data_IF_252478995014
#
_entry.id   IF_252478995014
#
_cell.length_a   1.000
_cell.length_b   1.000
_cell.length_c   1.000
_cell.angle_alpha   90.00
_cell.angle_beta   90.00
_cell.angle_gamma   90.00
#
_symmetry.space_group_name_H-M   'P 1'
#
loop_
_entity.id
_entity.type
_entity.pdbx_description
1 polymer ?
#
# COMPACT_ATOMS: atom_id res chain seq x y z
N UNK A 1 -18.25 -9.49 -5.61
CA UNK A 1 -16.73 -10.36 -5.88
C UNK A 1 -16.60 -10.11 -7.54
N UNK A 2 -17.11 -11.05 -7.81
CA UNK A 2 -17.07 -11.48 -9.30
C UNK A 2 -17.20 -10.73 -10.25
N UNK A 3 -17.96 -9.41 -10.27
CA UNK A 3 -18.61 -8.57 -11.13
C UNK A 3 -17.15 -6.78 -10.59
N UNK A 4 -16.89 -7.01 -9.61
CA UNK A 4 -15.38 -6.03 -9.30
C UNK A 4 -14.45 -6.62 -10.23
N UNK A 5 -14.12 -7.94 -10.28
CA UNK A 5 -12.86 -8.76 -10.88
C UNK A 5 -13.33 -8.89 -12.60
N UNK A 6 -14.75 -9.11 -12.94
CA UNK A 6 -14.71 -8.63 -14.02
C UNK A 6 -14.54 -7.10 -14.77
N UNK A 7 -14.90 -6.21 -14.18
CA UNK A 7 -14.79 -5.13 -14.54
C UNK A 7 -13.56 -4.64 -14.53
N UNK A 8 -12.91 -4.97 -13.54
CA UNK A 8 -11.20 -4.68 -13.56
C UNK A 8 -10.75 -5.41 -14.98
N UNK A 9 -10.81 -6.25 -15.18
CA UNK A 9 -10.39 -7.15 -16.35
C UNK A 9 -10.60 -6.92 -17.65
N UNK A 10 -11.79 -6.50 -17.56
CA UNK A 10 -12.05 -4.83 -19.20
C UNK A 10 -11.30 -4.14 -19.32
N UNK A 11 -11.62 -3.33 -17.84
CA UNK A 11 -11.06 -2.05 -18.00
C UNK A 11 -9.58 -2.37 -17.91
N UNK A 12 -8.69 -3.17 -17.39
CA UNK A 12 -7.05 -3.42 -18.09
C UNK A 12 -7.01 -4.14 -19.30
N UNK A 13 -7.70 -4.66 -20.54
CA UNK A 13 -7.43 -5.21 -21.38
C UNK A 13 -8.18 -3.72 -22.82
N UNK A 14 -8.96 -3.09 -21.60
CA UNK A 14 -9.40 -2.09 -22.71
C UNK A 14 -7.88 -1.03 -22.99
N UNK A 15 -7.13 -0.77 -22.28
CA UNK A 15 -6.23 0.19 -21.35
C UNK A 15 -5.02 -0.56 -22.35
N UNK A 16 -4.69 -2.13 -22.52
CA UNK A 16 -3.63 -2.72 -22.61
C UNK A 16 -3.92 -2.73 -24.33
N UNK A 17 -4.88 -2.64 -24.87
CA UNK A 17 -5.25 -2.72 -26.36
C UNK A 17 -4.94 -0.87 -26.73
N UNK A 18 -5.11 0.25 -26.28
CA UNK A 18 -5.22 1.51 -26.56
C UNK A 18 -4.05 1.76 -25.99
N UNK A 19 -2.84 1.19 -25.45
CA UNK A 19 -1.39 1.47 -25.58
C UNK A 19 -1.25 2.39 -24.28
N UNK A 20 -2.49 2.49 -23.50
CA UNK A 20 -2.11 3.78 -22.21
C UNK A 20 -1.61 3.05 -20.90
N UNK A 21 -0.57 3.79 -20.34
CA UNK A 21 -0.28 3.59 -18.95
C UNK A 21 -1.18 2.47 -18.61
N UNK A 22 -0.80 1.22 -17.64
CA UNK A 22 -1.79 0.45 -17.02
C UNK A 22 -1.44 0.83 -15.23
N UNK A 23 -0.10 1.87 -15.17
CA UNK A 23 -0.12 2.34 -14.03
C UNK A 23 0.12 3.76 -13.63
N UNK A 24 -0.05 4.72 -12.42
CA UNK A 24 -0.07 5.43 -12.62
C UNK A 24 -1.43 6.05 -12.02
N UNK A 25 -1.51 7.63 -12.04
CA UNK A 25 -3.09 7.87 -11.65
C UNK A 25 -4.24 7.43 -11.85
N UNK A 26 -4.34 7.06 -13.51
CA UNK A 26 -5.42 6.69 -14.19
C UNK A 26 -5.00 5.18 -14.11
N UNK A 27 -4.07 4.61 -14.11
CA UNK A 27 -3.79 2.88 -14.49
C UNK A 27 -4.87 2.07 -14.09
N UNK A 28 -5.23 1.13 -14.61
CA UNK A 28 -5.99 0.33 -14.48
C UNK A 28 -5.35 -0.96 -13.00
N UNK A 29 -4.15 -1.20 -13.13
CA UNK A 29 -3.42 -2.02 -12.46
C UNK A 29 -3.17 -0.76 -10.89
N UNK A 30 -3.38 0.10 -10.92
CA UNK A 30 -2.85 1.02 -9.55
C UNK A 30 -3.15 1.15 -8.25
N UNK A 31 -4.67 1.07 -8.49
CA UNK A 31 -5.47 0.27 -6.85
C UNK A 31 -4.72 -1.55 -6.53
N UNK A 32 -4.14 -1.94 -7.87
CA UNK A 32 -3.64 -3.10 -6.86
C UNK A 32 -2.60 -3.23 -6.51
N UNK A 33 -1.53 -2.12 -6.89
CA UNK A 33 -0.34 -2.04 -6.78
C UNK A 33 0.08 -0.98 -5.29
N UNK A 34 -1.09 0.02 -5.46
CA UNK A 34 -1.46 0.61 -3.77
C UNK A 34 -2.14 -0.50 -2.93
N UNK A 35 -2.87 -1.57 -2.96
CA UNK A 35 -3.23 -2.27 -2.04
C UNK A 35 -1.79 -3.17 -1.65
N UNK A 36 -0.93 -4.11 -2.87
CA UNK A 36 -0.46 -4.74 -2.27
C UNK A 36 1.02 -3.81 -1.61
N UNK A 37 1.03 -2.75 -1.82
CA UNK A 37 2.25 -1.78 -1.06
C UNK A 37 2.03 -1.59 0.31
N UNK A 38 0.20 -1.27 0.70
CA UNK A 38 -0.36 -1.09 1.59
C UNK A 38 -0.02 -1.89 2.70
N UNK A 39 -0.70 -3.24 2.24
CA UNK A 39 -0.73 -4.48 3.15
C UNK A 39 0.92 -4.72 3.17
N UNK A 40 1.89 -4.67 2.29
CA UNK A 40 3.05 -5.38 3.17
C UNK A 40 3.50 -4.48 3.75
N UNK A 41 3.53 -3.31 3.57
CA UNK A 41 3.75 -2.20 4.97
C UNK A 41 3.02 -2.58 6.17
N UNK A 42 1.62 -2.68 6.00
CA UNK A 42 1.11 -3.24 7.56
C UNK A 42 1.77 -4.56 8.07
N UNK A 43 1.95 -5.36 7.28
CA UNK A 43 2.37 -6.39 7.53
C UNK A 43 4.17 -6.68 8.37
N UNK A 44 4.88 -5.98 7.74
CA UNK A 44 5.91 -5.50 8.08
C UNK A 44 5.67 -4.07 9.63
N UNK A 45 5.04 -3.68 9.66
CA UNK A 45 4.75 -3.03 10.71
C UNK A 45 3.92 -4.10 11.71
N UNK A 46 3.39 -4.81 11.55
CA UNK A 46 2.51 -6.16 12.75
C UNK A 46 4.15 -6.91 13.40
N UNK A 47 5.12 -7.20 12.39
CA UNK A 47 6.33 -7.76 12.57
C UNK A 47 6.87 -6.90 13.51
N UNK A 48 7.41 -5.33 13.36
CA UNK A 48 7.91 -4.31 13.81
C UNK A 48 7.76 -4.37 15.35
N UNK A 49 5.82 -4.47 15.50
CA UNK A 49 5.74 -4.05 17.15
C UNK A 49 5.30 -5.59 17.63
N UNK A 50 5.66 -6.69 17.49
CA UNK A 50 5.30 -8.09 17.33
C UNK A 50 5.92 -8.36 19.21
N UNK A 51 6.76 -7.85 19.22
CA UNK A 51 7.38 -7.92 20.47
C UNK A 51 7.44 -6.58 22.22
N UNK A 52 7.24 -5.80 21.25
CA UNK A 52 6.76 -4.55 22.19
C UNK A 52 5.60 -4.27 22.83
N UNK A 53 4.83 -5.08 22.70
CA UNK A 53 3.18 -5.59 23.43
C UNK A 53 3.32 -6.20 24.29
N UNK A 54 4.43 -6.36 24.93
CA UNK A 54 4.67 -7.37 26.50
C UNK A 54 4.26 -6.38 27.71
N UNK A 55 3.83 -5.29 27.35
CA UNK A 55 4.12 -4.60 28.62
C UNK A 55 3.25 -3.04 28.57
N UNK A 56 1.88 -3.21 29.34
CA UNK A 56 1.01 -2.14 29.41
C UNK A 56 1.33 -0.43 29.69
N UNK A 57 2.88 -0.38 29.82
CA UNK A 57 3.00 0.91 30.18
C UNK A 57 4.33 1.38 29.54
N UNK A 58 4.60 0.86 28.64
CA UNK A 58 5.72 1.80 27.80
C UNK A 58 6.30 0.77 26.69
N UNK A 59 5.62 0.09 26.20
CA UNK A 59 5.54 -0.44 24.73
C UNK A 59 5.50 1.00 23.80
N UNK A 60 6.07 0.16 22.40
CA UNK A 60 5.80 1.36 21.02
C UNK A 60 4.30 0.50 20.60
N UNK A 61 3.41 1.33 19.75
CA UNK A 61 2.11 0.80 19.35
C UNK A 61 1.86 1.98 17.93
N UNK A 62 0.84 1.28 17.53
CA UNK A 62 0.12 2.00 16.08
C UNK A 62 0.00 2.97 16.71
N UNK A 63 0.32 4.72 15.59
CA UNK A 63 -0.07 6.19 15.79
C UNK A 63 -0.81 6.40 14.58
N UNK A 64 -1.53 5.65 13.76
CA UNK A 64 -2.52 6.01 12.67
C UNK A 64 -1.58 5.13 11.43
N UNK A 65 -2.22 6.19 10.43
CA UNK A 65 -1.54 5.87 9.01
C UNK A 65 -1.10 7.35 8.52
N UNK A 66 -0.15 7.51 7.49
CA UNK A 66 0.52 8.77 6.71
C UNK A 66 0.04 8.39 6.07
N UNK A 67 -0.18 9.61 4.85
CA UNK A 67 -0.11 9.35 3.16
C UNK A 67 1.08 10.05 2.31
N UNK A 68 1.52 9.18 1.58
CA UNK A 68 2.60 9.44 0.44
C UNK A 68 2.57 9.18 -0.65
N UNK A 69 2.74 9.84 -1.58
CA UNK A 69 3.01 9.57 -2.86
C UNK A 69 4.55 9.14 -3.49
N UNK A 70 4.26 8.00 -4.22
CA UNK A 70 5.60 7.41 -4.14
C UNK A 70 5.68 7.31 -5.93
N UNK A 71 6.58 7.77 -6.32
CA UNK A 71 6.90 8.06 -7.37
C UNK A 71 8.45 7.05 -7.83
N UNK A 72 7.81 6.07 -8.92
CA UNK A 72 8.13 4.79 -9.38
C UNK A 72 8.49 5.08 -11.05
N UNK A 73 9.08 4.36 -11.60
CA UNK A 73 9.49 4.26 -13.22
C UNK A 73 8.13 3.91 -13.87
N UNK A 74 6.82 3.32 -13.45
CA UNK A 74 6.00 2.67 -14.05
C UNK A 74 4.58 3.73 -13.73
N UNK A 75 4.84 5.10 -12.50
CA UNK A 75 3.97 5.55 -12.63
C UNK A 75 4.02 6.49 -10.83
N UNK A 76 3.28 7.59 -10.29
CA UNK A 76 3.25 8.01 -9.30
C UNK A 76 1.99 6.78 -8.77
N UNK A 77 2.06 6.50 -7.54
CA UNK A 77 1.21 6.22 -6.38
C UNK A 77 0.78 6.93 -5.55
N UNK A 78 -0.08 6.71 -4.78
CA UNK A 78 -0.42 7.44 -3.44
C UNK A 78 -0.79 6.27 -2.32
N UNK A 79 -0.28 6.14 -1.44
CA UNK A 79 -0.36 5.45 -0.44
C UNK A 79 -0.35 5.55 0.81
N UNK A 80 -0.93 4.98 1.72
CA UNK A 80 -1.29 5.25 3.38
C UNK A 80 -0.61 4.04 4.01
N UNK A 81 0.88 4.84 4.42
CA UNK A 81 1.82 4.27 5.09
C UNK A 81 1.27 4.10 6.85
N UNK A 82 1.78 2.80 7.19
CA UNK A 82 1.34 2.76 8.57
C UNK A 82 2.71 3.57 9.64
N UNK A 83 2.41 4.23 10.56
CA UNK A 83 3.31 4.88 11.65
C UNK A 83 3.36 4.46 13.11
N UNK A 84 4.33 3.96 13.55
CA UNK A 84 4.37 3.70 15.06
C UNK A 84 4.72 5.39 16.15
N UNK A 85 4.47 5.13 17.41
CA UNK A 85 4.43 6.10 18.14
C UNK A 85 5.99 6.33 18.39
N UNK A 86 6.83 5.49 18.57
CA UNK A 86 8.22 5.99 18.49
C UNK A 86 8.96 6.39 17.64
N UNK A 87 8.18 6.18 16.53
CA UNK A 87 8.69 6.46 15.20
C UNK A 87 10.20 6.17 14.67
N UNK A 88 10.43 4.75 15.16
CA UNK A 88 11.58 4.02 15.06
C UNK A 88 10.77 2.61 14.15
N UNK A 89 10.05 2.65 13.24
CA UNK A 89 9.42 1.84 12.15
C UNK A 89 10.15 2.73 10.91
N UNK A 90 11.36 1.44 10.42
CA UNK A 90 12.23 1.62 9.15
C UNK A 90 11.16 0.53 8.22
N UNK A 91 11.23 1.17 7.16
CA UNK A 91 10.10 0.34 6.33
C UNK A 91 11.17 -0.01 5.11
N UNK A 92 11.05 -1.41 4.89
CA UNK A 92 12.27 -2.04 3.55
C UNK A 92 11.86 -2.25 2.38
N UNK A 93 10.54 -1.61 2.38
CA UNK A 93 10.47 -1.90 0.75
C UNK A 93 10.59 -0.70 -0.40
#
# INVERSE_FOLDING_TARGET
MKEQESALKKKVLDQFLSGENLFGKNGALSPILKEFLEESLQAEMDEHLRDEDKGWSSGNKRNGKGTKTVKSNVGEVTIDTPEDRHSSFEPKI
#
